data_IF_732817577966
#
_entry.id   IF_732817577966
#
_cell.length_a   1.000
_cell.length_b   1.000
_cell.length_c   1.000
_cell.angle_alpha   90.00
_cell.angle_beta   90.00
_cell.angle_gamma   90.00
#
_symmetry.space_group_name_H-M   'P 1'
#
loop_
_entity.id
_entity.type
_entity.pdbx_description
1 polymer ?
#
# COMPACT_ATOMS: atom_id res chain seq x y z
N UNK A 1 5.34 -5.77 9.41
CA UNK A 1 4.89 -6.67 10.04
C UNK A 1 6.40 -7.08 10.96
N UNK A 2 6.63 -7.54 12.36
CA UNK A 2 7.22 -7.51 13.23
C UNK A 2 7.63 -8.72 13.69
N UNK A 3 8.57 -9.17 13.94
CA UNK A 3 8.39 -10.29 14.97
C UNK A 3 8.03 -10.49 15.90
N UNK A 4 7.45 -11.91 16.59
CA UNK A 4 7.02 -12.32 17.57
C UNK A 4 6.87 -11.32 18.84
N UNK A 5 6.10 -10.90 19.73
CA UNK A 5 6.25 -9.78 20.74
C UNK A 5 7.22 -8.36 20.39
N UNK A 6 7.60 -8.25 19.32
CA UNK A 6 7.95 -7.01 18.98
C UNK A 6 7.10 -6.05 18.39
N UNK A 7 6.14 -6.43 18.84
CA UNK A 7 4.84 -5.15 18.00
C UNK A 7 4.99 -4.17 18.76
N UNK A 8 4.74 -2.84 18.27
CA UNK A 8 4.82 -1.57 19.23
C UNK A 8 3.91 -1.47 20.05
N UNK A 9 3.88 -0.66 21.25
CA UNK A 9 2.60 -0.46 21.97
C UNK A 9 2.76 0.83 21.58
N UNK A 10 1.70 1.70 22.38
CA UNK A 10 1.23 3.19 22.50
C UNK A 10 2.37 3.93 22.65
N UNK A 11 3.06 3.47 23.52
CA UNK A 11 4.58 4.65 23.79
C UNK A 11 5.18 4.60 23.03
N UNK A 12 5.87 3.56 22.03
CA UNK A 12 6.74 3.55 20.91
C UNK A 12 5.90 4.38 19.84
N UNK A 13 4.66 4.23 19.44
CA UNK A 13 3.75 5.25 18.56
C UNK A 13 3.77 6.49 18.80
N UNK A 14 3.48 6.94 20.49
CA UNK A 14 3.96 8.40 20.83
C UNK A 14 5.29 8.70 20.10
N UNK A 15 6.41 8.63 20.43
CA UNK A 15 7.64 8.37 20.62
C UNK A 15 7.85 8.50 19.02
N UNK A 16 7.15 7.63 18.30
CA UNK A 16 7.67 7.48 16.73
C UNK A 16 7.01 8.72 16.02
N UNK A 17 6.02 9.54 16.58
CA UNK A 17 5.14 10.66 16.31
C UNK A 17 6.36 11.96 16.67
N UNK A 18 6.56 12.07 17.53
CA UNK A 18 7.35 13.49 18.00
C UNK A 18 8.54 13.92 17.24
N UNK A 19 8.93 12.76 16.68
CA UNK A 19 9.84 12.64 15.71
C UNK A 19 9.41 13.10 14.30
N UNK A 20 7.94 13.54 13.49
CA UNK A 20 7.24 13.69 12.76
C UNK A 20 5.71 14.64 13.37
N UNK A 21 6.52 15.91 13.68
CA UNK A 21 5.09 16.74 13.96
C UNK A 21 3.87 16.85 13.50
N UNK A 22 3.96 16.15 11.91
CA UNK A 22 2.91 16.67 11.01
C UNK A 22 1.68 15.52 11.31
N UNK A 23 1.97 14.92 12.16
CA UNK A 23 1.01 13.46 12.23
C UNK A 23 0.85 13.64 14.08
N UNK A 24 -0.37 13.38 14.45
CA UNK A 24 -0.76 13.34 15.67
C UNK A 24 -1.64 12.02 15.94
N UNK A 25 -1.78 11.87 17.24
CA UNK A 25 -3.07 11.22 17.78
C UNK A 25 -4.54 11.76 17.98
N UNK A 26 -5.57 11.66 17.10
CA UNK A 26 -6.88 12.32 17.54
C UNK A 26 -7.28 11.86 17.91
N UNK A 27 -7.53 10.41 17.94
CA UNK A 27 -8.34 9.99 19.41
C UNK A 27 -7.51 8.22 19.84
N UNK A 28 -7.28 8.42 20.92
CA UNK A 28 -6.87 7.36 21.43
C UNK A 28 -7.96 6.64 22.67
N UNK A 29 -8.59 5.55 22.26
CA UNK A 29 -9.82 5.28 22.71
C UNK A 29 -9.60 4.58 24.47
N UNK A 30 -8.14 4.55 24.72
CA UNK A 30 -7.11 4.31 26.57
C UNK A 30 -8.18 5.70 27.13
N UNK A 31 -7.95 6.35 26.58
CA UNK A 31 -8.25 7.94 27.24
C UNK A 31 -8.98 8.33 27.02
N UNK A 32 -10.62 8.00 25.97
CA UNK A 32 -11.70 8.44 26.13
C UNK A 32 -12.36 8.59 27.54
N UNK A 33 -12.71 9.40 28.13
CA UNK A 33 -13.44 9.61 29.39
C UNK A 33 -14.83 8.95 29.38
N UNK A 34 -15.09 8.20 30.35
CA UNK A 34 -16.58 7.08 30.46
C UNK A 34 -17.47 7.65 30.59
N UNK A 35 -17.32 9.29 30.50
CA UNK A 35 -18.22 10.24 31.07
C UNK A 35 -19.64 10.49 30.38
N UNK A 36 -19.80 9.84 29.21
CA UNK A 36 -21.04 10.20 28.61
C UNK A 36 -21.87 8.65 28.12
N UNK A 37 -22.52 8.78 29.30
CA UNK A 37 -23.46 7.71 29.22
C UNK A 37 -24.85 8.07 28.18
N UNK A 38 -25.15 7.55 26.71
CA UNK A 38 -25.92 7.79 26.18
C UNK A 38 -26.05 6.48 25.08
N UNK A 39 -26.55 5.39 25.08
CA UNK A 39 -26.99 3.88 24.38
C UNK A 39 -25.84 3.07 25.56
N UNK A 40 -26.41 2.60 26.38
CA UNK A 40 -25.88 1.49 27.10
C UNK A 40 -26.86 0.00 25.99
N UNK A 41 -26.48 -0.11 24.74
CA UNK A 41 -26.53 -1.52 24.36
C UNK A 41 -25.92 -2.08 23.63
N UNK A 42 -24.74 -1.95 23.67
CA UNK A 42 -23.84 -2.65 22.96
C UNK A 42 -22.95 -3.50 23.42
N UNK A 43 -22.80 -4.97 23.88
CA UNK A 43 -22.03 -5.38 24.23
C UNK A 43 -20.73 -5.25 25.34
N UNK A 44 -20.37 -5.78 26.55
CA UNK A 44 -19.33 -5.85 27.29
C UNK A 44 -18.26 -7.13 26.18
N UNK A 45 -18.68 -7.18 25.20
CA UNK A 45 -17.56 -8.24 24.20
C UNK A 45 -16.87 -6.78 23.61
N UNK A 46 -15.21 -6.91 24.19
CA UNK A 46 -14.72 -5.88 23.45
C UNK A 46 -14.92 -4.32 22.74
N UNK A 47 -14.48 -3.70 24.68
CA UNK A 47 -13.72 -2.27 24.44
C UNK A 47 -12.72 -2.37 23.33
N UNK A 48 -12.69 -2.42 21.94
CA UNK A 48 -11.24 -2.55 21.81
C UNK A 48 -10.75 -1.00 21.73
N UNK A 49 -9.96 -1.42 22.59
CA UNK A 49 -8.89 0.08 23.00
C UNK A 49 -7.17 0.24 22.91
N UNK A 50 -7.08 -1.24 21.93
CA UNK A 50 -5.72 -1.33 21.29
C UNK A 50 -5.74 -0.61 20.19
N UNK A 51 -6.26 0.49 20.10
CA UNK A 51 -5.51 0.82 18.85
C UNK A 51 -5.91 2.85 18.88
N UNK A 52 -5.01 2.95 17.93
CA UNK A 52 -4.90 4.34 17.39
C UNK A 52 -5.36 5.39 16.53
N UNK A 53 -5.86 6.21 16.72
CA UNK A 53 -6.80 7.28 15.26
C UNK A 53 -5.50 8.28 15.23
N UNK A 54 -5.07 8.08 13.91
CA UNK A 54 -3.43 8.93 13.81
C UNK A 54 -4.57 9.64 12.85
N UNK A 55 -3.86 11.46 12.93
CA UNK A 55 -3.62 12.06 11.72
C UNK A 55 -3.17 12.93 10.98
N UNK A 56 -2.99 12.44 9.78
CA UNK A 56 -2.01 13.28 8.71
C UNK A 56 -2.68 14.04 8.06
N UNK A 57 -1.97 15.38 7.56
CA UNK A 57 -3.03 16.20 7.03
C UNK A 57 -4.43 16.30 6.51
N UNK A 58 -5.38 16.23 7.68
CA UNK A 58 -6.69 16.20 7.31
C UNK A 58 -7.65 15.63 7.01
N UNK A 59 -6.49 14.28 7.19
CA UNK A 59 -7.47 12.77 6.88
C UNK A 59 -6.70 11.68 8.21
N UNK A 60 -7.61 10.90 8.66
CA UNK A 60 -7.50 10.43 9.19
C UNK A 60 -7.08 8.50 9.40
N UNK A 61 -6.44 7.86 10.18
CA UNK A 61 -6.13 6.30 10.08
C UNK A 61 -5.94 5.15 11.24
N UNK A 62 -6.62 4.49 11.12
CA UNK A 62 -6.72 3.55 12.25
C UNK A 62 -5.58 2.67 12.08
N UNK A 63 -4.79 2.82 13.21
CA UNK A 63 -3.44 2.10 13.71
C UNK A 63 -3.84 0.51 14.37
N UNK A 64 -3.99 -0.57 14.25
CA UNK A 64 -4.70 -1.47 15.24
C UNK A 64 -3.50 -2.47 14.98
N UNK A 65 -3.64 -2.97 16.36
CA UNK A 65 -3.56 -4.73 16.57
C UNK A 65 -1.51 -3.83 17.55
N UNK A 66 -1.96 -2.90 17.99
CA UNK A 66 -0.98 -2.64 19.07
C UNK A 66 -0.58 -3.51 20.43
N UNK A 67 0.34 -3.64 20.63
CA UNK A 67 0.53 -4.65 22.22
C UNK A 67 -0.24 -3.99 23.37
N UNK A 68 -0.06 -4.18 24.16
CA UNK A 68 -0.18 -5.70 24.44
C UNK A 68 -1.75 -6.72 24.03
N UNK A 69 -2.37 -5.87 23.16
CA UNK A 69 -3.90 -6.40 22.16
C UNK A 69 -2.95 -7.35 21.21
N UNK A 70 -4.03 -8.19 20.92
CA UNK A 70 -4.30 -9.09 19.69
C UNK A 70 -3.31 -8.52 18.59
N UNK A 71 -2.42 -9.36 17.79
CA UNK A 71 -2.20 -9.09 16.74
C UNK A 71 -2.97 -8.77 15.57
N UNK A 72 -2.90 -8.25 14.55
CA UNK A 72 -3.37 -8.41 13.26
C UNK A 72 -2.96 -9.90 12.38
N UNK A 73 -4.38 -10.08 11.83
CA UNK A 73 -3.75 -11.66 11.10
C UNK A 73 -2.82 -10.52 9.84
N UNK A 74 -1.84 -11.85 9.81
CA UNK A 74 -1.09 -11.40 8.69
C UNK A 74 -1.28 -11.35 7.48
N UNK A 75 -1.77 -10.70 6.10
CA UNK A 75 -1.98 -10.75 5.02
C UNK A 75 -1.52 -11.39 4.25
N UNK A 76 -2.08 -12.29 3.18
CA UNK A 76 -1.46 -13.40 2.16
C UNK A 76 -0.15 -12.05 1.42
N UNK A 77 0.74 -12.86 1.19
CA UNK A 77 1.72 -12.36 0.19
C UNK A 77 2.31 -13.20 -0.85
N UNK A 78 2.56 -12.86 -1.83
CA UNK A 78 2.27 -13.55 -2.70
C UNK A 78 4.18 -12.75 -3.51
N UNK A 79 4.19 -11.75 -3.49
CA UNK A 79 5.36 -11.06 -4.07
C UNK A 79 6.10 -10.12 -2.98
N UNK A 80 7.56 -10.34 -3.72
CA UNK A 80 8.15 -10.17 -2.16
C UNK A 80 9.61 -8.79 -2.75
N UNK A 81 9.95 -8.12 -2.33
CA UNK A 81 10.80 -6.72 -3.03
C UNK A 81 12.05 -6.80 -1.96
N UNK A 82 13.07 -7.28 -2.07
CA UNK A 82 14.34 -7.12 -1.11
C UNK A 82 13.98 -7.77 -0.06
N UNK A 83 13.45 -8.27 0.23
CA UNK A 83 13.08 -8.79 1.71
C UNK A 83 13.55 -10.36 1.33
N UNK A 84 13.57 -11.31 3.16
CA UNK A 84 14.38 -12.46 2.82
C UNK A 84 12.83 -13.55 3.19
N UNK A 85 13.06 -14.58 2.55
CA UNK A 85 11.68 -15.94 2.62
C UNK A 85 11.27 -16.10 4.10
N UNK A 86 11.68 -15.89 5.23
CA UNK A 86 11.65 -16.34 5.98
C UNK A 86 11.08 -14.90 7.12
N UNK A 87 10.86 -14.32 6.19
CA UNK A 87 10.49 -12.26 7.27
C UNK A 87 9.37 -12.33 7.25
N UNK A 88 8.39 -13.51 7.26
CA UNK A 88 6.97 -13.58 7.60
C UNK A 88 6.75 -15.00 8.44
N UNK A 89 7.68 -15.64 8.30
CA UNK A 89 7.56 -16.57 9.48
C UNK A 89 6.93 -16.38 10.98
N UNK A 90 6.43 -16.32 12.02
CA UNK A 90 5.59 -16.19 13.01
C UNK A 90 5.43 -14.62 13.34
N UNK A 91 5.55 -14.26 11.96
CA UNK A 91 5.12 -12.61 12.07
C UNK A 91 3.72 -11.88 12.72
N UNK A 92 4.09 -11.09 13.51
CA UNK A 92 2.94 -10.88 13.91
C UNK A 92 2.92 -9.29 13.20
N UNK A 93 1.27 -8.71 13.02
CA UNK A 93 0.64 -7.55 12.03
C UNK A 93 0.36 -6.17 13.14
N UNK A 94 0.80 -4.86 12.56
CA UNK A 94 0.20 -3.84 12.87
C UNK A 94 -0.87 -3.48 11.51
N UNK A 95 -2.09 -3.02 11.81
CA UNK A 95 -2.40 -2.55 10.22
C UNK A 95 -2.43 -1.03 10.66
N UNK A 96 -2.02 -0.40 9.43
CA UNK A 96 -2.57 0.43 9.12
C UNK A 96 -3.14 1.12 8.15
N UNK A 97 -4.86 1.50 8.76
CA UNK A 97 -5.66 1.64 7.85
C UNK A 97 -6.69 3.00 7.19
N UNK A 98 -6.99 3.39 6.45
CA UNK A 98 -7.95 4.82 6.58
C UNK A 98 -9.05 4.90 7.21
N UNK A 99 -9.15 5.42 7.96
CA UNK A 99 -10.91 5.77 8.68
C UNK A 99 -11.92 5.59 8.33
N UNK A 100 -12.74 5.18 9.02
CA UNK A 100 -14.18 4.36 8.65
C UNK A 100 -15.35 5.73 7.81
N UNK A 101 -14.38 6.73 7.91
CA UNK A 101 -14.95 8.45 7.26
C UNK A 101 -14.40 8.48 5.49
N UNK A 102 -13.29 7.78 5.20
CA UNK A 102 -12.68 8.24 4.03
C UNK A 102 -12.54 6.77 3.23
N UNK A 103 -12.90 6.10 3.98
CA UNK A 103 -12.79 3.96 3.66
C UNK A 103 -13.60 4.20 2.16
N UNK A 104 -14.18 5.00 1.55
CA UNK A 104 -14.41 4.64 0.52
C UNK A 104 -13.80 5.13 -0.73
N UNK A 105 -13.10 6.41 -0.08
CA UNK A 105 -12.07 6.86 -0.87
C UNK A 105 -11.13 6.01 -0.73
N UNK A 106 -10.87 5.36 -0.09
CA UNK A 106 -8.96 4.62 0.28
C UNK A 106 -8.28 4.30 -0.85
N UNK A 107 -9.26 4.28 -2.10
CA UNK A 107 -8.14 3.62 -3.26
C UNK A 107 -7.39 5.26 -4.17
N UNK A 108 -8.16 6.34 -3.80
CA UNK A 108 -7.82 8.14 -4.25
C UNK A 108 -6.29 8.08 -3.93
N UNK A 109 -5.85 8.97 -5.11
CA UNK A 109 -4.12 8.92 -4.73
C UNK A 109 -3.95 10.21 -3.66
N UNK A 110 -4.64 11.05 -3.00
CA UNK A 110 -4.85 11.37 -2.03
C UNK A 110 -4.80 11.14 -0.53
N UNK A 111 -5.53 9.94 -0.56
CA UNK A 111 -5.76 8.87 0.31
C UNK A 111 -4.09 7.73 0.51
N UNK A 112 -3.80 7.15 -0.33
CA UNK A 112 -2.78 6.28 -0.69
C UNK A 112 -1.80 7.33 -0.15
N UNK A 113 -1.79 8.92 -1.30
CA UNK A 113 -0.20 9.48 -0.82
C UNK A 113 0.15 9.79 1.11
N UNK A 114 -1.13 9.67 1.62
CA UNK A 114 -1.13 10.27 3.34
C UNK A 114 -0.72 9.11 3.38
N UNK A 115 -1.33 7.74 3.77
CA UNK A 115 -0.96 6.90 3.91
C UNK A 115 0.26 5.71 4.20
N UNK A 116 0.62 6.03 2.53
CA UNK A 116 2.17 5.69 2.46
C UNK A 116 3.34 6.81 3.36
N UNK A 117 3.29 7.89 2.98
CA UNK A 117 3.57 9.18 4.03
C UNK A 117 3.55 8.16 5.37
N UNK A 118 2.51 8.72 6.17
CA UNK A 118 1.75 8.00 7.54
C UNK A 118 3.43 6.45 7.85
N UNK A 119 2.74 5.64 6.85
CA UNK A 119 3.09 4.06 7.01
C UNK A 119 5.02 4.23 7.10
N UNK A 120 5.66 5.24 5.91
CA UNK A 120 7.13 5.61 5.93
C UNK A 120 7.64 5.64 7.23
N UNK A 121 7.10 6.81 7.81
CA UNK A 121 7.35 7.93 8.53
C UNK A 121 7.64 6.58 9.93
N UNK A 122 6.52 6.33 10.18
CA UNK A 122 6.53 4.85 11.20
C UNK A 122 7.30 3.91 10.68
N UNK A 123 7.59 2.87 9.95
CA UNK A 123 8.36 2.31 9.06
C UNK A 123 10.19 2.49 9.03
N UNK A 124 10.37 3.95 9.41
CA UNK A 124 11.57 4.72 9.31
C UNK A 124 12.03 4.86 10.87
N UNK A 125 10.88 4.84 11.88
CA UNK A 125 10.67 5.03 13.30
C UNK A 125 11.07 3.76 14.08
N UNK A 126 10.11 2.93 13.96
CA UNK A 126 10.10 1.82 14.61
C UNK A 126 10.93 0.53 13.94
N UNK A 127 11.78 0.15 15.34
CA UNK A 127 13.00 -0.21 14.97
C UNK A 127 13.25 -1.81 14.57
N UNK A 128 11.75 -2.68 15.15
CA UNK A 128 11.45 -3.88 15.04
C UNK A 128 10.51 -3.92 13.52
N UNK A 129 10.67 -3.21 12.19
CA UNK A 129 9.54 -3.27 11.45
C UNK A 129 10.38 -5.12 10.45
N UNK A 130 9.77 -5.82 10.70
CA UNK A 130 10.74 -6.39 9.32
C UNK A 130 10.14 -6.35 7.90
N UNK A 131 9.39 -5.92 7.43
CA UNK A 131 8.92 -5.89 6.20
C UNK A 131 7.38 -5.12 6.54
N UNK A 132 7.07 -4.31 5.60
CA UNK A 132 5.66 -3.83 4.85
C UNK A 132 4.80 -4.35 3.76
N UNK A 133 3.79 -4.65 4.31
CA UNK A 133 2.63 -5.54 3.41
C UNK A 133 1.46 -4.36 2.78
N UNK A 134 1.57 -4.36 1.46
CA UNK A 134 0.18 -3.93 0.47
C UNK A 134 -0.36 -5.13 0.12
N UNK A 135 -1.56 -5.48 1.02
CA UNK A 135 -2.61 -5.79 1.04
C UNK A 135 -3.37 -6.23 -0.68
N UNK A 136 -3.69 -5.25 -1.23
CA UNK A 136 -4.23 -4.87 -2.36
C UNK A 136 -3.29 -5.59 -3.88
N UNK A 137 -1.78 -5.51 -3.56
CA UNK A 137 -1.04 -6.22 -4.29
C UNK A 137 -0.42 -7.59 -3.94
N UNK A 138 -0.75 -8.37 -2.62
CA UNK A 138 -0.29 -9.32 -1.79
C UNK A 138 1.39 -8.80 -2.29
N UNK A 139 1.77 -7.83 -1.65
CA UNK A 139 3.10 -7.54 -1.58
C UNK A 139 3.75 -7.91 -0.38
N UNK A 140 5.28 -7.73 -0.19
CA UNK A 140 6.17 -7.59 0.77
C UNK A 140 7.27 -7.08 0.65
N UNK A 141 7.71 -5.84 1.36
CA UNK A 141 8.39 -4.68 0.61
C UNK A 141 9.55 -4.38 2.18
N UNK A 142 10.79 -4.71 1.36
CA UNK A 142 12.22 -4.65 3.12
C UNK A 142 11.70 -3.06 3.40
N UNK A 143 12.09 -2.43 4.45
CA UNK A 143 11.30 -1.10 5.12
C UNK A 143 11.97 -0.31 4.28
N UNK A 144 13.37 -0.50 4.42
CA UNK A 144 14.37 0.28 3.85
C UNK A 144 14.63 0.62 2.68
N UNK A 145 13.78 -0.08 1.90
CA UNK A 145 13.17 -0.20 0.78
C UNK A 145 12.23 0.95 0.15
N UNK A 146 11.11 0.55 0.76
CA UNK A 146 9.67 0.88 0.77
C UNK A 146 9.73 2.87 1.20
N UNK A 147 10.53 2.95 2.54
CA UNK A 147 10.99 4.21 2.67
C UNK A 147 11.29 5.18 2.02
N UNK A 148 12.43 4.53 1.61
CA UNK A 148 13.11 5.67 0.46
C UNK A 148 12.34 5.87 -0.92
N UNK A 149 11.55 4.95 -1.22
CA UNK A 149 10.60 5.09 -2.53
C UNK A 149 9.72 5.27 -2.34
N UNK A 150 9.18 6.02 -0.79
CA UNK A 150 7.86 6.75 -0.42
C UNK A 150 8.46 8.39 -0.08
N UNK A 151 9.40 8.46 0.02
CA UNK A 151 10.05 9.64 0.16
C UNK A 151 10.21 10.42 -0.95
N UNK A 152 10.97 9.61 -2.10
CA UNK A 152 11.10 10.21 -3.34
C UNK A 152 9.89 10.49 -4.31
N UNK A 153 8.61 9.59 -3.96
CA UNK A 153 7.72 9.84 -4.42
C UNK A 153 6.64 10.98 -3.86
N UNK A 154 6.55 11.10 -2.16
CA UNK A 154 6.54 12.74 -1.78
C UNK A 154 7.12 13.72 -1.90
N UNK A 155 8.21 13.78 -2.32
CA UNK A 155 9.06 14.52 -2.78
C UNK A 155 8.59 15.57 -4.37
N UNK A 156 7.98 14.46 -5.18
CA UNK A 156 7.62 14.72 -6.30
C UNK A 156 8.26 13.83 -7.62
N UNK A 157 9.30 13.16 -6.73
CA UNK A 157 9.36 11.76 -7.49
C UNK A 157 8.24 10.64 -8.51
N UNK A 158 8.88 9.69 -9.15
CA UNK A 158 8.05 8.66 -9.38
C UNK A 158 6.74 7.79 -8.59
N UNK A 159 5.30 7.54 -8.39
CA UNK A 159 5.15 6.47 -7.77
C UNK A 159 5.89 5.10 -7.70
N UNK A 160 5.43 4.77 -6.10
CA UNK A 160 6.85 3.49 -6.03
C UNK A 160 5.83 2.35 -6.39
N UNK A 161 5.89 1.92 -8.02
CA UNK A 161 5.16 0.73 -8.34
C UNK A 161 5.76 -0.51 -7.72
N UNK A 162 7.47 -0.71 -7.17
CA UNK A 162 7.48 -1.85 -6.76
C UNK A 162 6.81 -1.38 -5.35
N UNK A 163 6.45 -2.38 -4.39
CA UNK A 163 5.79 -2.99 -3.71
C UNK A 163 4.88 -2.34 -3.64
N UNK A 164 3.71 -1.03 -4.42
CA UNK A 164 3.04 -1.23 -4.43
C UNK A 164 1.67 -1.97 -5.64
N UNK A 165 2.86 -2.83 -6.55
CA UNK A 165 2.14 -3.92 -7.39
C UNK A 165 2.61 -5.36 -7.60
N UNK A 166 1.92 -5.93 -7.61
CA UNK A 166 2.60 -7.19 -8.06
C UNK A 166 2.82 -7.50 -9.59
N UNK A 167 3.95 -8.08 -10.40
CA UNK A 167 4.51 -8.12 -11.05
C UNK A 167 4.52 -9.94 -11.68
N UNK A 168 4.06 -10.66 -12.98
CA UNK A 168 3.87 -11.61 -12.70
C UNK A 168 3.85 -12.54 -14.04
N UNK A 169 4.05 -13.02 -14.50
CA UNK A 169 3.76 -13.95 -15.45
C UNK A 169 2.88 -14.49 -15.50
N UNK A 170 1.75 -14.51 -16.47
CA UNK A 170 0.02 -14.51 -16.29
C UNK A 170 0.01 -15.63 -17.46
N UNK A 171 -1.45 -16.14 -17.67
CA UNK A 171 -1.21 -16.94 -18.91
C UNK A 171 -1.18 -16.54 -20.44
N UNK A 172 -0.30 -17.63 -21.14
CA UNK A 172 0.46 -16.99 -22.46
C UNK A 172 1.19 -16.34 -22.75
N UNK A 173 2.04 -16.12 -21.57
CA UNK A 173 3.22 -15.43 -21.54
C UNK A 173 3.43 -14.17 -21.50
N UNK A 174 1.99 -13.45 -20.85
CA UNK A 174 1.70 -11.88 -21.30
C UNK A 174 2.81 -11.42 -19.80
N UNK A 175 3.33 -10.85 -19.41
CA UNK A 175 4.00 -10.11 -18.01
C UNK A 175 2.73 -9.45 -17.65
N UNK A 176 2.26 -9.92 -16.31
CA UNK A 176 0.13 -9.24 -15.84
C UNK A 176 0.86 -8.33 -14.51
N UNK A 177 0.32 -7.25 -14.41
CA UNK A 177 0.06 -6.94 -12.77
C UNK A 177 -0.91 -7.44 -11.94
N UNK A 178 -0.76 -6.75 -10.21
CA UNK A 178 -2.10 -7.58 -9.36
C UNK A 178 -1.65 -6.23 -8.71
N UNK A 179 -2.78 -5.66 -8.25
CA UNK A 179 -3.29 -4.80 -7.33
C UNK A 179 -3.08 -3.00 -8.31
N UNK A 180 -3.09 -3.08 -9.64
CA UNK A 180 -2.85 -1.68 -10.36
C UNK A 180 -4.60 -1.35 -10.30
N UNK A 181 -5.39 -2.40 -10.47
CA UNK A 181 -6.90 -2.48 -10.31
C UNK A 181 -7.52 -1.64 -8.99
N UNK A 182 -6.76 -1.49 -7.90
CA UNK A 182 -6.99 -0.82 -6.94
C UNK A 182 -6.76 0.28 -6.91
N UNK A 183 -6.09 0.94 -7.54
CA UNK A 183 -5.89 2.16 -8.13
C UNK A 183 -7.15 2.67 -9.11
N UNK A 184 -6.98 2.53 -10.06
CA UNK A 184 -7.87 2.56 -11.90
C UNK A 184 -8.58 1.88 -11.80
N UNK A 185 -9.08 0.55 -11.10
CA UNK A 185 -9.95 -0.27 -11.77
C UNK A 185 -9.69 -1.16 -12.69
N UNK A 186 -7.96 -1.11 -13.58
CA UNK A 186 -7.82 -2.49 -14.31
C UNK A 186 -6.55 -2.80 -13.96
N UNK A 187 -6.32 -3.87 -14.52
CA UNK A 187 -4.75 -4.51 -14.26
C UNK A 187 -4.03 -4.53 -16.10
N UNK A 188 -2.83 -4.06 -15.48
CA UNK A 188 -1.96 -4.43 -16.51
C UNK A 188 -1.61 -5.37 -17.70
N UNK A 189 -1.55 -5.88 -18.89
CA UNK A 189 -1.57 -6.94 -19.11
C UNK A 189 -0.36 -6.32 -20.66
N UNK A 190 1.23 -6.66 -20.58
CA UNK A 190 2.34 -6.73 -21.82
C UNK A 190 2.14 -7.89 -22.68
N UNK A 191 2.57 -7.59 -23.77
CA UNK A 191 2.17 -8.89 -24.82
C UNK A 191 3.41 -9.59 -24.49
N UNK A 192 3.73 -11.17 -25.22
CA UNK A 192 4.81 -12.12 -24.69
C UNK A 192 5.54 -11.22 -25.38
N UNK A 193 5.98 -10.55 -26.50
CA UNK A 193 7.05 -10.12 -27.50
C UNK A 193 7.80 -9.14 -26.39
N UNK A 194 6.46 -8.24 -25.48
CA UNK A 194 7.31 -7.09 -24.74
C UNK A 194 8.10 -7.39 -23.15
N UNK A 195 7.93 -9.13 -23.43
CA UNK A 195 8.06 -9.70 -21.51
C UNK A 195 9.11 -10.76 -21.99
N UNK A 196 9.69 -10.31 -22.85
CA UNK A 196 11.56 -11.26 -23.26
C UNK A 196 12.30 -11.17 -22.18
N UNK A 197 12.84 -10.02 -22.76
CA UNK A 197 13.63 -9.36 -20.89
C UNK A 197 12.39 -8.54 -19.96
N UNK A 198 12.57 -9.97 -18.73
CA UNK A 198 11.85 -9.29 -17.69
C UNK A 198 12.16 -8.05 -17.18
N UNK A 199 13.56 -7.76 -17.06
CA UNK A 199 13.96 -6.50 -16.43
C UNK A 199 13.53 -5.08 -17.16
N UNK A 200 13.61 -5.39 -18.40
CA UNK A 200 13.04 -4.20 -19.57
C UNK A 200 11.59 -3.79 -19.26
N UNK A 201 10.67 -5.36 -19.42
CA UNK A 201 9.22 -5.22 -19.48
C UNK A 201 8.78 -4.96 -18.16
N UNK A 202 9.20 -4.98 -16.77
CA UNK A 202 8.76 -4.36 -15.41
C UNK A 202 9.66 -2.71 -15.72
N UNK A 203 10.80 -2.22 -16.05
CA UNK A 203 10.92 -1.20 -16.25
C UNK A 203 9.85 -0.20 -17.21
N UNK A 204 9.53 -0.88 -18.30
CA UNK A 204 8.29 -0.43 -19.29
C UNK A 204 7.09 -0.91 -18.33
N UNK A 205 6.77 -1.45 -17.89
CA UNK A 205 5.25 -1.81 -16.56
C UNK A 205 5.62 -0.24 -16.12
N UNK A 206 6.25 -0.36 -15.08
CA UNK A 206 6.47 0.88 -13.82
C UNK A 206 6.57 1.93 -14.61
N UNK A 207 6.70 2.35 -16.06
CA UNK A 207 6.51 3.89 -16.14
C UNK A 207 5.11 3.70 -17.21
N UNK A 208 4.54 2.97 -17.47
CA UNK A 208 3.21 3.11 -17.77
C UNK A 208 2.32 2.82 -16.97
N UNK A 209 2.51 2.22 -15.68
CA UNK A 209 1.87 2.67 -14.44
C UNK A 209 2.07 4.07 -13.70
N UNK A 210 3.15 5.12 -14.00
CA UNK A 210 3.64 5.92 -13.71
C UNK A 210 2.54 7.42 -14.14
N UNK A 211 2.58 7.08 -15.29
CA UNK A 211 1.76 7.88 -16.41
C UNK A 211 0.13 7.52 -16.22
N UNK A 212 -0.41 6.37 -15.81
CA UNK A 212 -1.77 5.36 -15.91
C UNK A 212 -2.41 6.28 -14.27
N UNK A 213 -1.51 6.07 -13.33
CA UNK A 213 -1.78 6.26 -11.86
C UNK A 213 -2.10 8.30 -11.54
N UNK A 214 -2.95 8.43 -11.68
CA UNK A 214 -3.69 9.63 -11.09
C UNK A 214 -4.40 10.62 -12.48
N UNK A 215 -4.01 9.97 -13.68
CA UNK A 215 -5.32 10.57 -14.57
C UNK A 215 -6.24 9.58 -15.08
N UNK A 216 -7.26 10.24 -15.64
CA UNK A 216 -8.15 9.52 -16.78
C UNK A 216 -7.62 8.61 -17.03
N UNK A 217 -8.49 6.76 -17.16
CA UNK A 217 -7.78 6.15 -18.40
C UNK A 217 -8.38 6.40 -19.37
N UNK A 218 -7.65 5.98 -20.90
CA UNK A 218 -8.04 5.81 -21.95
C UNK A 218 -9.21 4.84 -22.06
N UNK A 219 -10.87 5.52 -22.68
CA UNK A 219 -11.39 4.88 -23.32
C UNK A 219 -11.76 4.24 -24.56
N UNK A 220 -10.49 4.45 -25.75
CA UNK A 220 -10.17 3.93 -26.89
C UNK A 220 -8.96 3.91 -26.88
N UNK A 221 -8.68 3.03 -27.77
CA UNK A 221 -6.70 2.58 -28.01
C UNK A 221 -6.47 3.73 -28.34
N UNK A 222 -4.97 3.99 -27.44
CA UNK A 222 -3.89 5.20 -27.25
C UNK A 222 -2.59 4.28 -28.00
N UNK A 223 -2.23 5.03 -29.03
CA UNK A 223 -0.87 4.84 -29.80
C UNK A 223 0.65 5.17 -28.53
N UNK A 224 1.70 5.12 -28.52
CA UNK A 224 2.10 5.98 -27.89
C UNK A 224 4.03 5.38 -28.31
N UNK A 225 5.18 6.01 -28.14
CA UNK A 225 6.42 5.68 -28.87
C UNK A 225 7.01 5.24 -27.81
N UNK A 226 8.09 4.80 -27.08
CA UNK A 226 8.82 4.22 -26.06
C UNK A 226 10.06 4.98 -26.28
N UNK A 227 11.16 5.07 -24.69
CA UNK A 227 12.42 5.38 -24.96
C UNK A 227 13.08 4.09 -26.32
N UNK A 228 13.68 4.16 -27.27
CA UNK A 228 14.17 3.11 -28.31
C UNK A 228 13.31 2.64 -29.22
N UNK A 229 12.25 4.17 -29.70
CA UNK A 229 11.57 4.31 -31.11
C UNK A 229 10.61 3.46 -31.47
N UNK A 230 10.18 2.19 -30.74
CA UNK A 230 8.93 1.08 -30.99
C UNK A 230 7.94 1.76 -30.49
N UNK A 231 7.17 1.88 -31.76
CA UNK A 231 5.47 2.07 -31.33
C UNK A 231 5.08 0.64 -30.59
N UNK A 232 3.94 1.40 -29.47
CA UNK A 232 3.24 0.65 -28.94
C UNK A 232 1.57 0.83 -28.61
N UNK A 233 0.56 0.21 -28.80
CA UNK A 233 -0.52 0.14 -28.60
C UNK A 233 -1.36 -0.41 -26.83
N UNK A 234 -1.71 1.04 -26.56
CA UNK A 234 -2.59 0.13 -25.16
C UNK A 234 -4.26 0.20 -26.03
N UNK A 235 -4.45 -0.88 -25.55
CA UNK A 235 -5.75 -1.08 -25.50
C UNK A 235 -6.68 -1.24 -24.82
N UNK A 236 -7.50 -0.29 -23.87
CA UNK A 236 -8.50 -1.22 -22.51
C UNK A 236 -9.53 -2.21 -23.02
N UNK A 237 -9.64 -2.89 -22.12
CA UNK A 237 -10.64 -3.42 -22.04
C UNK A 237 -11.12 -3.69 -20.63
N UNK A 238 -12.13 -2.66 -20.47
CA UNK A 238 -12.25 -2.43 -19.33
C UNK A 238 -13.77 -2.93 -19.03
N UNK A 239 -13.88 -3.66 -19.38
CA UNK A 239 -15.18 -4.84 -19.11
C UNK A 239 -14.58 -6.35 -18.53
N UNK A 240 -13.32 -6.50 -19.12
CA UNK A 240 -12.55 -7.47 -18.62
C UNK A 240 -11.55 -6.65 -17.58
N UNK A 241 -11.50 -5.57 -17.19
CA UNK A 241 -10.77 -5.45 -16.16
C UNK A 241 -9.26 -5.04 -16.23
N UNK A 242 -8.90 -4.97 -17.76
CA UNK A 242 -7.66 -5.33 -18.07
C UNK A 242 -6.89 -4.39 -19.36
N UNK A 243 -5.91 -3.69 -19.21
CA UNK A 243 -5.20 -2.88 -20.32
C UNK A 243 -4.61 -3.57 -20.97
N UNK A 244 -4.06 -3.60 -22.19
CA UNK A 244 -3.38 -4.21 -23.05
C UNK A 244 -2.37 -3.47 -23.37
N UNK A 245 -1.35 -3.67 -23.48
CA UNK A 245 -0.28 -2.98 -24.66
C UNK A 245 0.49 -4.18 -25.33
N UNK A 246 0.06 -3.92 -26.50
CA UNK A 246 0.68 -4.74 -27.33
C UNK A 246 1.77 -3.80 -28.81
N UNK A 247 2.74 -4.27 -29.38
CA UNK A 247 3.50 -3.75 -30.33
C UNK A 247 2.45 -3.47 -31.65
N UNK A 248 2.43 -2.72 -32.08
CA UNK A 248 2.14 -2.09 -33.70
C UNK A 248 2.67 -2.82 -34.71
#
# INVERSE_FOLDING_TARGET
MFEHGRRPDRAAIVEALECFPRASISFDPANADTSHHVAAELSQASRDTDWLELLLDGLTFDLRGLAPGPAMVAPEVAYRFSCDVDCLADAEAVSLRPGPHIAAGAHSLPVVRTLLALGGELAARLPDVRVVCWPPARTAIAPKFFTGTVEAWIAGGAFPALGMLGIYAGPGAHLRTEGLAFFIGCELALAPSLSQDRAAATRLVVRIVQELVGYELPVEPLRFVIEGGAELEMVPDLAAGVIRIDPV
#
